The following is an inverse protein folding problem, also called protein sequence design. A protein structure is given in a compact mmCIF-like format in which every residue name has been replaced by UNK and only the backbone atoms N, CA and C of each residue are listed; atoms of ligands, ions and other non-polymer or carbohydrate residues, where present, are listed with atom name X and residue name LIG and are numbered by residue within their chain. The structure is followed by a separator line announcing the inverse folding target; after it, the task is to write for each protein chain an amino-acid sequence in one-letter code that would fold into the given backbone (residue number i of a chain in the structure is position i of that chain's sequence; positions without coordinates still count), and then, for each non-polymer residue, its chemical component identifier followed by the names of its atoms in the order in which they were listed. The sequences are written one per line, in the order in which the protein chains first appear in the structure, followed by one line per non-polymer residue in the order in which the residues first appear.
data_IF_215589839423
#
_entry.id   IF_215589839423
#
_cell.length_a   1.000
_cell.length_b   1.000
_cell.length_c   1.000
_cell.angle_alpha   90.00
_cell.angle_beta   90.00
_cell.angle_gamma   90.00
#
_symmetry.space_group_name_H-M   'P 1'
#
loop_
_entity.id
_entity.type
_entity.pdbx_description
1 polymer ?
#
# COMPACT_ATOMS: atom_id res chain seq x y z
N UNK A 1 -9.13 0.99 3.70
CA UNK A 1 -8.04 1.52 3.89
C UNK A 1 -7.39 0.75 4.64
N UNK A 2 -5.95 0.74 4.82
CA UNK A 2 -4.93 -0.59 5.40
C UNK A 2 -3.91 0.49 6.22
N UNK A 3 -3.82 0.65 7.42
CA UNK A 3 -2.37 1.27 8.21
C UNK A 3 -1.71 0.17 8.48
N UNK A 4 -0.06 0.38 8.12
CA UNK A 4 1.13 -0.35 8.18
C UNK A 4 2.00 0.41 9.50
N UNK A 5 2.67 -0.30 9.81
CA UNK A 5 3.39 0.45 11.24
C UNK A 5 5.13 0.41 10.92
N UNK A 6 5.75 0.95 11.21
CA UNK A 6 7.62 1.05 11.62
C UNK A 6 8.33 0.74 10.31
N UNK A 7 8.08 1.23 9.31
CA UNK A 7 8.45 1.86 7.91
C UNK A 7 9.46 2.93 7.79
N UNK A 8 10.46 2.53 7.42
CA UNK A 8 11.56 4.04 6.99
C UNK A 8 10.64 4.74 5.79
N UNK A 9 10.83 6.14 6.34
CA UNK A 9 9.75 7.42 5.31
C UNK A 9 8.89 7.36 5.33
N UNK A 10 7.97 6.98 6.46
CA UNK A 10 6.66 6.95 6.77
C UNK A 10 6.27 7.79 8.17
N UNK A 11 5.39 8.13 7.90
CA UNK A 11 5.42 9.74 9.44
C UNK A 11 4.95 8.63 10.19
N UNK A 12 5.91 8.79 11.52
CA UNK A 12 5.70 8.22 12.75
C UNK A 12 5.65 7.17 12.57
N UNK A 13 6.27 6.12 11.25
CA UNK A 13 5.68 4.70 11.63
C UNK A 13 4.89 4.27 11.24
N UNK A 14 4.02 4.76 10.24
CA UNK A 14 3.14 4.33 9.76
C UNK A 14 2.21 5.30 8.53
N UNK A 15 1.76 4.27 7.99
CA UNK A 15 1.25 4.54 6.08
C UNK A 15 -0.49 4.32 6.32
N UNK A 16 -1.19 5.31 6.23
CA UNK A 16 -2.46 4.62 5.54
C UNK A 16 -3.70 4.34 4.49
N UNK A 17 -2.74 3.14 3.70
CA UNK A 17 -2.89 2.89 2.49
C UNK A 17 -4.70 2.64 1.98
N UNK A 18 -5.00 3.49 0.48
CA UNK A 18 -6.03 3.38 -0.19
C UNK A 18 -6.25 2.04 -0.33
N UNK A 19 -6.78 0.74 -0.29
CA UNK A 19 -7.23 -0.22 -0.94
C UNK A 19 -7.96 -0.03 -2.25
N UNK A 20 -7.64 0.61 -3.50
CA UNK A 20 -8.01 0.96 -4.15
C UNK A 20 -7.15 0.76 -5.60
N UNK A 21 -7.61 -0.30 -6.32
CA UNK A 21 -6.22 -0.51 -7.49
C UNK A 21 -6.14 1.34 -8.35
N UNK A 22 -4.88 1.22 -8.42
CA UNK A 22 -4.45 2.95 -9.15
C UNK A 22 -4.88 2.70 -10.95
N UNK A 23 -4.84 1.44 -10.76
CA UNK A 23 -5.18 0.47 -12.57
C UNK A 23 -6.73 0.77 -12.70
N UNK A 24 -7.58 0.40 -12.45
CA UNK A 24 -8.89 0.74 -12.83
C UNK A 24 -10.01 0.61 -11.55
N UNK A 25 -9.11 0.87 -10.49
CA UNK A 25 -10.36 0.76 -9.04
C UNK A 25 -10.78 -0.23 -8.29
N UNK A 26 -10.69 -1.28 -8.97
CA UNK A 26 -10.55 -2.51 -8.06
C UNK A 26 -10.22 -2.56 -6.59
N UNK A 27 -11.08 -3.32 -5.39
CA UNK A 27 -10.95 -3.41 -4.04
C UNK A 27 -9.41 -4.25 -3.87
N UNK A 28 -8.30 -3.63 -3.71
CA UNK A 28 -6.81 -4.64 -3.48
C UNK A 28 -6.53 -5.22 -1.61
N UNK A 29 -7.01 -6.58 -1.82
CA UNK A 29 -6.63 -6.93 -0.58
C UNK A 29 -5.74 -7.32 -0.10
N UNK A 30 -5.31 -7.68 1.05
CA UNK A 30 -4.20 -8.11 1.35
C UNK A 30 -3.97 -9.80 1.22
N UNK A 31 -2.24 -10.29 0.61
CA UNK A 31 -2.27 -11.09 1.06
C UNK A 31 -1.63 -12.23 1.69
N UNK A 32 -1.87 -12.96 2.49
CA UNK A 32 -1.68 -13.43 3.93
C UNK A 32 -0.59 -14.24 3.78
N UNK A 33 0.36 -14.83 2.54
CA UNK A 33 1.27 -15.79 1.98
C UNK A 33 2.12 -14.85 1.52
N UNK A 34 1.83 -14.21 0.28
CA UNK A 34 3.24 -13.07 -0.11
C UNK A 34 3.35 -11.74 0.70
N UNK A 35 2.54 -11.56 1.50
CA UNK A 35 2.62 -10.49 2.62
C UNK A 35 2.65 -8.68 1.64
N UNK A 36 1.84 -9.19 0.54
CA UNK A 36 1.43 -7.85 -0.21
C UNK A 36 0.44 -7.78 -0.61
N UNK A 37 0.08 -6.75 -1.04
CA UNK A 37 -1.51 -6.47 -1.56
C UNK A 37 -1.58 -7.06 -3.17
N UNK A 38 -2.26 -7.45 -3.61
CA UNK A 38 -2.96 -8.10 -4.53
C UNK A 38 -3.94 -7.17 -5.30
N UNK A 39 -4.38 -7.48 -6.08
CA UNK A 39 -5.52 -6.89 -6.85
C UNK A 39 -6.01 -7.78 -7.59
N UNK A 40 -6.93 -8.28 -7.47
CA UNK A 40 -7.37 -9.68 -8.05
C UNK A 40 -8.31 -9.51 -9.58
N UNK A 41 -7.87 -8.05 -10.21
CA UNK A 41 -8.89 -7.69 -11.09
C UNK A 41 -7.58 -8.25 -12.46
N UNK A 42 -6.42 -7.68 -12.36
CA UNK A 42 -5.49 -7.62 -13.25
C UNK A 42 -3.70 -7.79 -12.92
N UNK A 43 -4.38 -8.36 -11.81
CA UNK A 43 -2.61 -8.97 -10.83
C UNK A 43 -1.88 -7.69 -10.44
N UNK A 44 -1.98 -6.54 -10.55
CA UNK A 44 -1.29 -5.70 -10.14
C UNK A 44 -1.05 -5.92 -8.25
N UNK A 45 0.13 -6.14 -7.99
CA UNK A 45 0.96 -6.34 -6.44
C UNK A 45 1.44 -5.25 -6.27
N UNK A 46 1.47 -4.55 -4.92
CA UNK A 46 1.87 -3.76 -4.25
C UNK A 46 2.73 -4.30 -2.54
N UNK A 47 4.14 -3.64 -2.41
CA UNK A 47 4.36 -4.47 -1.33
C UNK A 47 3.07 -3.83 0.05
N UNK A 48 4.36 -4.08 1.42
CA UNK A 48 3.14 -4.11 2.71
C UNK A 48 3.42 -2.15 2.31
N UNK A 49 4.19 -1.26 1.86
CA UNK A 49 3.82 0.23 2.28
C UNK A 49 2.97 0.37 0.47
N UNK A 50 2.26 -0.66 0.15
CA UNK A 50 1.83 -0.05 -1.62
C UNK A 50 2.56 0.76 -1.65
N UNK A 51 4.11 0.24 -2.27
CA UNK A 51 4.45 0.04 -3.51
C UNK A 51 4.59 -0.83 -4.38
N UNK A 52 4.47 -0.37 -5.94
CA UNK A 52 3.83 -1.12 -7.05
C UNK A 52 5.18 -2.19 -7.23
N UNK A 53 4.96 -3.45 -7.09
CA UNK A 53 6.03 -4.58 -7.55
C UNK A 53 5.72 -5.00 -8.27
N UNK A 54 4.49 -5.24 -9.11
CA UNK A 54 4.09 -5.97 -10.19
C UNK A 54 2.48 -5.35 -10.74
N UNK A 55 2.46 -6.08 -12.43
CA UNK A 55 0.99 -5.52 -12.97
C UNK A 55 1.07 -4.91 -13.86
N UNK A 56 -0.13 -3.98 -14.07
CA UNK A 56 -0.08 -3.07 -14.49
C UNK A 56 -0.84 -1.62 -14.11
N UNK A 57 -0.60 -1.77 -12.86
CA UNK A 57 -1.20 -0.61 -12.20
C UNK A 57 0.34 0.65 -12.42
N UNK A 58 -0.25 2.44 -12.86
CA UNK A 58 0.94 3.28 -13.32
C UNK A 58 1.35 3.80 -11.78
N UNK A 59 0.88 3.47 -10.80
CA UNK A 59 2.00 3.74 -9.62
C UNK A 59 1.49 2.96 -8.23
N UNK A 60 2.16 3.18 -7.47
CA UNK A 60 2.09 2.72 -6.04
C UNK A 60 0.10 3.13 -5.44
N UNK A 61 -0.46 2.60 -4.54
CA UNK A 61 -1.33 2.27 -3.76
C UNK A 61 -1.31 4.16 -3.44
N UNK A 62 -2.17 4.21 -3.55
CA UNK A 62 -2.45 5.81 -3.02
C UNK A 62 -2.77 6.11 -1.43
N UNK A 63 -2.65 7.27 -0.95
CA UNK A 63 -2.29 7.07 0.51
C UNK A 63 -3.32 7.96 0.96
N UNK A 64 -3.79 8.14 2.30
CA UNK A 64 -4.27 8.79 3.27
C UNK A 64 -3.13 9.93 4.25
N UNK A 65 -3.29 11.30 4.42
CA UNK A 65 -2.77 12.16 5.42
C UNK A 65 -3.12 11.42 6.60
N UNK A 66 -1.79 11.27 7.75
CA UNK A 66 -2.58 10.47 8.98
C UNK A 66 -1.82 11.13 10.08
N UNK A 67 -1.88 11.37 10.97
CA UNK A 67 -1.43 11.98 12.71
C UNK A 67 -1.57 10.97 13.85
N UNK A 68 -0.24 11.20 14.63
CA UNK A 68 -0.17 10.00 15.31
C UNK A 68 -0.04 10.85 16.65
N UNK A 69 -1.03 11.18 17.85
CA UNK A 69 -0.99 11.31 18.76
C UNK A 69 -1.58 10.81 20.22
N UNK A 70 -0.46 11.11 21.00
CA UNK A 70 -1.50 10.12 22.59
C UNK A 70 -1.88 8.77 22.40
N UNK A 71 -1.09 7.91 21.75
CA UNK A 71 -1.35 6.63 21.10
C UNK A 71 -2.47 6.63 20.14
N UNK A 72 -3.23 7.55 19.71
CA UNK A 72 -4.09 7.36 18.39
C UNK A 72 -3.85 7.98 17.28
N UNK A 73 -3.68 7.08 16.02
CA UNK A 73 -4.04 7.53 14.92
C UNK A 73 -4.99 8.00 14.41
N UNK A 74 -4.73 9.38 13.97
CA UNK A 74 -6.20 9.63 12.85
C UNK A 74 -5.82 10.19 11.50
N UNK A 75 -6.43 9.32 10.68
CA UNK A 75 -6.42 9.34 9.08
C UNK A 75 -7.16 10.47 8.67
N UNK A 76 -6.86 11.34 8.12
CA UNK A 76 -7.76 12.08 6.31
C UNK A 76 -8.47 11.53 5.63
N UNK A 77 -9.65 10.87 4.98
CA UNK A 77 -9.95 10.29 4.28
C UNK A 77 -10.11 11.64 3.27
N UNK A 78 -10.63 12.79 3.71
CA UNK A 78 -10.86 13.75 2.78
C UNK A 78 -9.55 14.08 1.54
N UNK A 79 -8.45 13.58 2.07
CA UNK A 79 -7.71 13.81 1.46
C UNK A 79 -6.73 12.53 0.59
N UNK A 80 -6.39 12.46 -0.36
CA UNK A 80 -5.91 11.71 -1.23
C UNK A 80 -4.37 11.75 -1.57
N UNK A 81 -3.33 11.24 -1.17
CA UNK A 81 -2.52 11.59 -1.40
C UNK A 81 -1.80 10.27 -2.35
N UNK A 82 -0.99 11.01 -3.81
CA UNK A 82 -0.84 9.87 -4.85
C UNK A 82 0.35 9.25 -4.40
N UNK A 83 0.03 7.66 -4.14
CA UNK A 83 1.50 6.94 -4.77
C UNK A 83 2.38 6.88 -5.05
N UNK A 84 3.61 6.41 -4.63
CA UNK A 84 4.63 6.76 -5.16
C UNK A 84 4.85 6.57 -6.54
N UNK A 85 6.17 6.49 -7.56
CA UNK A 85 5.86 6.06 -8.91
C UNK A 85 6.44 4.96 -8.80
N UNK A 86 6.22 3.99 -9.85
CA UNK A 86 7.06 3.15 -9.98
C UNK A 86 8.38 2.74 -10.10
N UNK A 87 8.79 1.83 -9.46
CA UNK A 87 10.58 1.97 -9.47
C UNK A 87 10.98 2.19 -7.93
N UNK A 88 10.05 2.88 -7.22
CA UNK A 88 10.08 3.11 -5.94
C UNK A 88 10.14 1.72 -4.94
N UNK A 89 10.87 1.58 -4.06
CA UNK A 89 11.25 0.73 -3.65
C UNK A 89 12.01 0.80 -2.17
N UNK A 90 11.34 1.42 -0.74
CA UNK A 90 12.28 1.89 -0.19
C UNK A 90 11.93 0.37 1.18
N UNK A 91 11.49 -0.34 1.01
CA UNK A 91 11.31 -1.63 2.44
C UNK A 91 12.18 -2.69 1.97
N UNK A 92 12.68 -3.03 -0.06
CA UNK A 92 13.23 -4.15 -0.29
C UNK A 92 12.44 -5.37 0.49
N UNK A 93 11.11 -5.39 0.38
CA UNK A 93 10.22 -6.45 0.84
C UNK A 93 10.03 -7.16 -0.48
N UNK A 94 10.93 -8.33 -0.64
CA UNK A 94 10.45 -9.61 -1.74
C UNK A 94 8.71 -10.20 -1.26
N UNK A 95 8.19 -10.91 -2.23
CA UNK A 95 6.72 -11.81 -2.04
C UNK A 95 7.79 -12.62 -0.48
N UNK A 96 7.39 -12.57 0.19
CA UNK A 96 7.47 -13.97 1.06
C UNK A 96 6.73 -15.13 1.39
N UNK A 97 5.76 -15.55 0.07
CA UNK A 97 5.25 -16.79 -0.12
C UNK A 97 4.54 -16.98 -1.79
N UNK A 98 3.62 -17.60 -1.88
CA UNK A 98 3.06 -17.79 -2.81
C UNK A 98 1.92 -16.80 -2.76
N UNK A 99 1.84 -16.42 -4.10
CA UNK A 99 0.71 -15.31 -4.40
C UNK A 99 -0.72 -15.63 -4.38
N UNK A 100 -1.96 -14.86 -4.16
CA UNK A 100 -3.20 -15.21 -4.21
C UNK A 100 -3.87 -14.60 -4.87
N UNK A 101 -3.51 -14.36 -6.29
CA UNK A 101 -3.92 -14.30 -7.48
C UNK A 101 -2.63 -14.51 -8.60
#
# INVERSE_FOLDING_TARGET
MYIESIFKGMEQGYVALYQRCVHLGCRVPWCETSQWFECPCHGSKYNRVGEKRGGPAPRGLDRFPLTVSGGQITVDTGTIVQGPPIGTDTTGQSAEGAPCV
#
